data_IF_660401886113
#
_entry.id   IF_660401886113
#
_cell.length_a   1.000
_cell.length_b   1.000
_cell.length_c   1.000
_cell.angle_alpha   90.00
_cell.angle_beta   90.00
_cell.angle_gamma   90.00
#
_symmetry.space_group_name_H-M   'P 1'
#
loop_
_entity.id
_entity.type
_entity.pdbx_description
1 polymer ?
#
# COMPACT_ATOMS: atom_id res chain seq x y z
N UNK A 1 -11.21 -34.89 27.03
CA UNK A 1 -11.85 -33.63 27.74
C UNK A 1 -13.31 -33.63 27.44
N UNK A 2 -14.25 -34.24 28.06
CA UNK A 2 -16.07 -33.77 27.91
C UNK A 2 -16.34 -33.10 27.09
N UNK A 3 -17.15 -33.14 25.79
CA UNK A 3 -18.06 -31.91 25.33
C UNK A 3 -18.58 -30.58 25.83
N UNK A 4 -18.77 -30.99 27.44
CA UNK A 4 -19.97 -29.87 27.65
C UNK A 4 -18.48 -28.91 28.57
N UNK A 5 -17.87 -29.90 28.96
CA UNK A 5 -16.16 -29.10 29.49
C UNK A 5 -15.77 -28.34 28.39
N UNK A 6 -15.62 -28.57 27.28
CA UNK A 6 -14.79 -27.86 26.17
C UNK A 6 -15.89 -26.23 26.23
N UNK A 7 -16.94 -26.84 25.87
CA UNK A 7 -18.41 -25.38 25.80
C UNK A 7 -18.10 -24.75 26.98
N UNK A 8 -17.80 -25.02 28.33
CA UNK A 8 -17.86 -24.62 29.14
C UNK A 8 -16.67 -23.57 28.96
N UNK A 9 -15.55 -23.91 28.91
CA UNK A 9 -13.98 -22.95 28.90
C UNK A 9 -14.02 -22.59 27.89
N UNK A 10 -14.81 -22.51 26.78
CA UNK A 10 -14.84 -21.75 26.01
C UNK A 10 -15.91 -20.57 25.35
N UNK A 11 -17.17 -20.55 26.68
CA UNK A 11 -17.88 -19.19 26.93
C UNK A 11 -17.11 -18.60 28.04
N UNK A 12 -16.39 -19.37 29.57
CA UNK A 12 -15.73 -18.75 30.28
C UNK A 12 -15.31 -17.42 29.27
N UNK A 13 -13.75 -18.31 28.81
CA UNK A 13 -12.81 -17.12 27.97
C UNK A 13 -14.17 -15.74 27.52
N UNK A 14 -14.79 -16.36 26.60
CA UNK A 14 -15.00 -15.27 25.52
C UNK A 14 -15.88 -14.15 26.39
N UNK A 15 -16.92 -14.62 27.20
CA UNK A 15 -17.16 -13.49 28.00
C UNK A 15 -16.28 -13.19 30.01
N UNK A 16 -14.95 -13.67 29.85
CA UNK A 16 -14.62 -13.10 31.07
C UNK A 16 -15.25 -14.01 32.16
N UNK A 17 -15.56 -14.83 32.63
CA UNK A 17 -16.37 -15.43 33.27
C UNK A 17 -15.49 -16.31 34.39
N UNK A 18 -15.73 -16.38 35.79
CA UNK A 18 -15.41 -17.41 36.42
C UNK A 18 -16.28 -18.57 36.92
N UNK A 19 -15.84 -19.80 36.96
CA UNK A 19 -17.32 -20.78 37.18
C UNK A 19 -18.15 -20.36 38.25
N UNK A 20 -18.19 -19.33 39.00
CA UNK A 20 -18.99 -19.33 40.16
C UNK A 20 -20.17 -18.00 39.33
N UNK A 21 -19.96 -16.83 38.25
CA UNK A 21 -20.71 -16.36 37.54
C UNK A 21 -21.17 -16.97 36.20
N UNK A 22 -20.71 -17.82 35.87
CA UNK A 22 -21.06 -18.73 35.03
C UNK A 22 -22.13 -19.74 35.13
N UNK A 23 -22.03 -20.33 36.42
CA UNK A 23 -22.52 -21.39 37.16
C UNK A 23 -24.59 -20.41 37.42
N UNK A 24 -23.73 -19.12 38.36
CA UNK A 24 -25.41 -17.88 38.09
C UNK A 24 -26.20 -17.90 36.85
N UNK A 25 -25.64 -17.23 35.55
CA UNK A 25 -25.92 -17.12 34.36
C UNK A 25 -27.03 -18.29 34.23
N UNK A 26 -26.15 -19.92 34.22
CA UNK A 26 -26.97 -21.00 34.13
C UNK A 26 -27.91 -21.43 34.57
N UNK A 27 -28.20 -20.55 35.96
CA UNK A 27 -28.79 -20.71 36.68
C UNK A 27 -28.55 -22.49 37.69
N UNK A 28 -27.52 -23.05 37.72
CA UNK A 28 -27.09 -23.83 38.17
C UNK A 28 -25.85 -23.75 39.53
N UNK A 29 -25.92 -25.03 40.42
CA UNK A 29 -24.53 -24.46 41.18
C UNK A 29 -23.53 -24.68 40.73
N UNK A 30 -22.58 -23.91 41.40
CA UNK A 30 -21.07 -24.02 41.21
C UNK A 30 -20.66 -25.96 41.17
N UNK A 31 -20.85 -26.56 41.58
CA UNK A 31 -20.38 -27.47 42.04
C UNK A 31 -20.94 -28.79 41.30
N UNK A 32 -22.00 -27.96 40.53
CA UNK A 32 -22.30 -29.16 39.02
C UNK A 32 -21.21 -29.10 38.16
N UNK A 33 -20.74 -27.58 37.88
CA UNK A 33 -19.41 -27.53 36.83
C UNK A 33 -18.26 -28.25 36.76
N UNK A 34 -17.71 -27.98 38.66
CA UNK A 34 -16.28 -29.14 39.27
C UNK A 34 -16.77 -30.55 39.05
N UNK A 35 -18.19 -30.94 38.89
CA UNK A 35 -18.54 -32.63 39.34
C UNK A 35 -18.44 -32.67 37.58
N UNK A 36 -18.93 -32.06 36.61
CA UNK A 36 -18.17 -32.35 35.56
C UNK A 36 -16.69 -32.19 35.33
N UNK A 37 -15.89 -31.52 35.88
CA UNK A 37 -14.59 -31.36 35.26
C UNK A 37 -14.06 -33.19 35.98
N UNK A 38 -14.99 -33.31 37.93
CA UNK A 38 -14.62 -34.73 38.42
C UNK A 38 -15.22 -36.05 37.37
N UNK A 39 -15.62 -36.10 36.05
CA UNK A 39 -15.95 -37.18 35.23
C UNK A 39 -17.45 -37.50 35.38
N UNK A 40 -18.17 -36.30 35.80
CA UNK A 40 -19.86 -36.86 36.29
C UNK A 40 -20.31 -36.39 34.97
N UNK A 41 -21.39 -36.94 34.39
CA UNK A 41 -22.39 -36.85 33.30
C UNK A 41 -23.04 -35.71 33.88
N UNK A 42 -23.03 -34.57 32.62
CA UNK A 42 -24.71 -33.36 33.01
C UNK A 42 -25.58 -34.29 32.72
N UNK A 43 -26.44 -33.27 33.55
CA UNK A 43 -28.34 -34.03 33.18
C UNK A 43 -28.64 -33.39 31.99
N UNK A 44 -29.76 -33.87 31.13
CA UNK A 44 -30.31 -33.33 29.96
C UNK A 44 -30.57 -32.05 29.87
N UNK A 45 -31.26 -30.89 31.22
CA UNK A 45 -31.37 -29.77 31.30
C UNK A 45 -30.43 -28.95 30.96
N UNK A 46 -29.35 -29.39 32.15
CA UNK A 46 -28.12 -28.93 32.01
C UNK A 46 -27.49 -28.62 31.01
N UNK A 47 -27.04 -29.80 30.33
CA UNK A 47 -26.38 -29.76 29.36
C UNK A 47 -26.89 -28.70 27.90
N UNK A 48 -28.46 -29.01 28.20
CA UNK A 48 -29.24 -27.74 27.45
C UNK A 48 -29.09 -26.59 27.35
N UNK A 49 -28.81 -26.04 28.66
CA UNK A 49 -28.25 -24.66 29.08
C UNK A 49 -27.28 -24.03 28.37
N UNK A 50 -26.20 -25.12 28.98
CA UNK A 50 -24.74 -24.87 28.19
C UNK A 50 -24.32 -24.82 26.97
N UNK A 51 -25.28 -25.45 26.27
CA UNK A 51 -25.07 -25.92 25.00
C UNK A 51 -26.09 -24.58 23.94
N UNK A 52 -27.30 -23.81 24.84
CA UNK A 52 -27.90 -22.47 24.32
C UNK A 52 -26.64 -21.69 24.14
N UNK A 53 -26.41 -21.39 25.49
CA UNK A 53 -25.49 -20.34 25.70
C UNK A 53 -24.63 -20.44 25.13
N UNK A 54 -23.72 -21.25 24.86
CA UNK A 54 -22.54 -21.65 23.69
C UNK A 54 -23.22 -21.28 22.00
N UNK A 55 -24.00 -21.63 21.57
CA UNK A 55 -24.64 -21.04 20.34
C UNK A 55 -24.90 -19.17 19.73
N UNK A 56 -25.59 -19.02 20.96
CA UNK A 56 -25.98 -17.76 21.43
C UNK A 56 -23.88 -16.90 21.10
N UNK A 57 -23.42 -17.68 22.37
CA UNK A 57 -22.02 -16.87 22.55
C UNK A 57 -20.83 -16.77 20.87
N UNK A 58 -21.40 -18.04 20.44
CA UNK A 58 -20.93 -18.10 18.48
C UNK A 58 -21.56 -17.29 17.86
N UNK A 59 -22.71 -17.14 17.62
CA UNK A 59 -23.69 -15.97 16.88
C UNK A 59 -23.08 -14.78 16.77
N UNK A 60 -22.86 -14.44 18.33
CA UNK A 60 -22.55 -12.71 18.78
C UNK A 60 -20.79 -12.64 18.34
N UNK A 61 -20.18 -13.71 18.46
CA UNK A 61 -18.75 -13.62 18.28
C UNK A 61 -18.60 -13.64 16.43
N UNK A 62 -19.82 -14.15 15.81
CA UNK A 62 -19.92 -13.92 14.24
C UNK A 62 -20.29 -12.45 13.73
N UNK A 63 -21.28 -12.10 14.78
CA UNK A 63 -22.18 -10.70 14.44
C UNK A 63 -20.92 -9.64 14.45
N UNK A 64 -20.25 -9.90 15.74
CA UNK A 64 -19.23 -9.15 16.36
C UNK A 64 -17.80 -8.59 15.14
N UNK A 65 -17.43 -10.35 14.69
CA UNK A 65 -16.67 -9.78 13.28
C UNK A 65 -17.35 -9.38 11.94
N UNK A 66 -18.46 -9.68 11.98
CA UNK A 66 -18.83 -8.91 10.53
C UNK A 66 -19.01 -7.51 11.23
N UNK A 67 -19.47 -6.98 11.88
CA UNK A 67 -19.33 -5.71 12.79
C UNK A 67 -18.06 -4.74 12.25
N UNK A 68 -17.06 -5.60 12.86
CA UNK A 68 -15.67 -5.14 12.41
C UNK A 68 -15.05 -5.52 11.25
N UNK A 69 -15.68 -6.09 10.38
CA UNK A 69 -15.34 -5.82 8.53
C UNK A 69 -15.60 -5.27 8.14
N UNK A 70 -16.95 -4.18 8.58
CA UNK A 70 -17.65 -3.44 7.86
C UNK A 70 -17.02 -2.52 8.52
N UNK A 71 -16.74 -1.61 9.58
CA UNK A 71 -16.16 -0.65 9.95
C UNK A 71 -15.22 -0.41 9.42
N UNK A 72 -14.11 -1.69 9.19
CA UNK A 72 -12.88 -1.47 8.69
C UNK A 72 -13.33 -1.29 7.05
N UNK A 73 -14.18 -1.45 6.55
CA UNK A 73 -14.82 -1.22 4.73
C UNK A 73 -15.03 0.31 4.61
N UNK A 74 -15.81 0.67 5.65
CA UNK A 74 -16.16 1.91 5.57
C UNK A 74 -15.16 3.13 5.93
N UNK A 75 -14.24 2.93 7.22
CA UNK A 75 -13.15 3.35 6.64
C UNK A 75 -12.34 3.58 5.36
N UNK A 76 -12.21 2.23 4.76
CA UNK A 76 -11.42 2.44 3.40
C UNK A 76 -12.48 3.02 2.44
N UNK A 77 -13.80 3.33 2.33
CA UNK A 77 -14.49 3.76 1.38
C UNK A 77 -14.37 5.59 1.54
N UNK A 78 -14.63 5.48 3.09
CA UNK A 78 -14.16 7.00 3.43
C UNK A 78 -12.72 7.57 2.83
N UNK A 79 -11.88 7.01 2.16
CA UNK A 79 -10.45 7.55 2.25
C UNK A 79 -10.82 7.50 0.63
N UNK A 80 -11.17 9.29 0.25
CA UNK A 80 -11.04 9.24 -0.97
C UNK A 80 -9.82 9.35 -1.47
N UNK A 81 -9.47 8.80 -2.64
CA UNK A 81 -8.37 8.89 -3.36
C UNK A 81 -7.80 10.52 -3.74
N UNK A 82 -6.56 11.21 -3.28
CA UNK A 82 -6.27 12.47 -3.86
C UNK A 82 -6.35 12.26 -5.31
N UNK A 83 -7.35 13.34 -5.17
CA UNK A 83 -7.19 14.32 -6.49
C UNK A 83 -6.77 15.13 -6.46
N UNK A 84 -6.25 15.58 -7.73
CA UNK A 84 -5.41 17.14 -8.12
C UNK A 84 -6.70 18.02 -8.14
N UNK A 85 -6.50 19.25 -7.45
CA UNK A 85 -7.61 20.17 -7.69
C UNK A 85 -7.22 21.25 -8.65
N UNK A 86 -8.21 21.63 -9.17
CA UNK A 86 -8.20 22.92 -10.23
C UNK A 86 -7.75 23.96 -9.62
N UNK A 87 -7.06 25.25 -9.46
CA UNK A 87 -7.08 25.87 -9.30
C UNK A 87 -7.58 27.05 -9.79
N UNK A 88 -8.48 28.02 -8.72
CA UNK A 88 -9.20 29.13 -8.99
C UNK A 88 -8.62 30.17 -10.15
N UNK A 89 -7.09 30.33 -10.14
CA UNK A 89 -6.29 31.16 -11.09
C UNK A 89 -5.93 30.42 -11.98
N UNK A 90 -6.48 29.58 -12.71
CA UNK A 90 -6.35 28.88 -13.79
C UNK A 90 -5.53 29.37 -15.23
N UNK A 91 -6.44 30.83 -15.18
CA UNK A 91 -5.63 31.84 -16.27
C UNK A 91 -4.22 32.33 -16.27
N UNK A 92 -3.45 32.18 -15.26
CA UNK A 92 -2.03 32.26 -14.68
C UNK A 92 -1.15 31.04 -15.39
N UNK A 93 -2.26 29.89 -15.55
CA UNK A 93 -1.03 28.92 -15.68
C UNK A 93 -0.96 28.33 -17.37
N UNK A 94 -0.02 28.24 -18.11
CA UNK A 94 0.67 27.25 -19.17
C UNK A 94 0.07 26.00 -19.32
N UNK A 95 -0.11 25.61 -20.53
CA UNK A 95 -0.23 23.93 -20.64
C UNK A 95 0.73 23.21 -21.87
N UNK A 96 1.21 22.21 -21.30
CA UNK A 96 2.56 21.80 -22.20
C UNK A 96 1.54 20.27 -23.23
N UNK A 97 1.66 20.71 -24.29
CA UNK A 97 1.44 19.86 -25.81
C UNK A 97 2.10 18.70 -26.19
N UNK A 98 1.49 17.60 -26.60
CA UNK A 98 2.33 16.52 -27.13
C UNK A 98 3.46 17.00 -27.93
N UNK A 99 3.45 18.16 -28.69
CA UNK A 99 4.99 18.56 -29.44
C UNK A 99 5.86 19.21 -28.53
N UNK A 100 5.72 19.29 -27.20
CA UNK A 100 6.70 19.90 -26.32
C UNK A 100 6.20 21.47 -26.56
N UNK A 101 5.12 22.17 -27.32
CA UNK A 101 5.19 23.36 -27.17
C UNK A 101 3.64 23.84 -26.35
N UNK A 102 4.42 25.31 -25.24
CA UNK A 102 3.36 25.57 -24.39
C UNK A 102 2.18 26.62 -24.73
N UNK A 103 1.19 26.23 -24.37
CA UNK A 103 0.01 27.17 -24.92
C UNK A 103 -1.09 28.00 -23.16
N UNK A 104 -1.84 29.34 -23.50
CA UNK A 104 -2.02 29.13 -22.30
C UNK A 104 -3.43 28.10 -22.02
N UNK A 105 -3.91 28.39 -20.44
CA UNK A 105 -4.77 27.55 -20.26
C UNK A 105 -6.31 28.69 -20.36
N UNK A 106 -7.33 28.55 -21.06
CA UNK A 106 -8.69 29.57 -20.39
C UNK A 106 -9.62 28.77 -19.95
N UNK A 107 -10.22 29.87 -19.15
CA UNK A 107 -11.40 28.81 -18.34
C UNK A 107 -12.53 28.15 -19.31
N UNK A 108 -12.77 28.25 -20.48
CA UNK A 108 -13.62 28.17 -21.27
C UNK A 108 -14.34 26.33 -21.54
N UNK A 109 -13.14 25.95 -21.09
CA UNK A 109 -13.21 24.51 -21.39
C UNK A 109 -13.21 23.29 -20.08
N UNK A 110 -13.94 23.51 -19.02
CA UNK A 110 -14.03 22.82 -17.71
C UNK A 110 -13.31 21.39 -17.61
N UNK A 111 -13.67 20.90 -18.32
CA UNK A 111 -13.61 19.65 -18.62
C UNK A 111 -11.72 18.84 -18.79
N UNK A 112 -11.56 19.80 -20.30
CA UNK A 112 -10.42 19.74 -20.44
C UNK A 112 -9.17 20.25 -20.23
N UNK A 113 -9.75 21.65 -18.91
CA UNK A 113 -8.76 22.36 -18.08
C UNK A 113 -8.55 21.38 -16.73
N UNK A 114 -9.65 20.76 -16.07
CA UNK A 114 -9.23 19.75 -14.88
C UNK A 114 -8.57 18.19 -16.17
N UNK A 115 -8.22 17.72 -17.04
CA UNK A 115 -7.94 16.77 -17.24
C UNK A 115 -6.48 16.84 -17.81
N UNK A 116 -6.00 18.49 -18.01
CA UNK A 116 -4.74 19.01 -18.80
C UNK A 116 -3.89 18.76 -16.74
N UNK A 117 -4.41 19.33 -15.79
CA UNK A 117 -4.34 19.38 -14.51
C UNK A 117 -4.12 17.86 -13.90
N UNK A 118 -4.51 17.31 -14.23
CA UNK A 118 -4.69 15.72 -13.60
C UNK A 118 -3.65 15.20 -14.46
N UNK A 119 -3.26 15.47 -15.54
CA UNK A 119 -2.60 14.80 -16.14
C UNK A 119 -0.50 15.31 -15.73
N UNK A 120 -0.90 16.12 -15.05
CA UNK A 120 0.07 17.21 -14.68
C UNK A 120 0.95 17.84 -15.68
N UNK A 121 0.64 18.07 -16.57
CA UNK A 121 0.93 19.18 -17.89
C UNK A 121 0.98 20.40 -17.65
N UNK A 122 0.19 20.85 -16.80
CA UNK A 122 -0.64 22.47 -16.39
C UNK A 122 0.94 23.06 -15.51
N UNK A 123 1.76 23.88 -15.72
CA UNK A 123 2.30 24.83 -14.91
C UNK A 123 1.98 26.19 -14.69
N UNK A 124 2.37 26.89 -13.89
CA UNK A 124 2.60 28.54 -13.29
C UNK A 124 3.17 29.13 -14.06
N UNK A 125 4.18 28.53 -14.89
CA UNK A 125 5.53 29.34 -16.05
C UNK A 125 5.91 28.55 -17.22
N UNK A 126 6.27 29.41 -18.47
CA UNK A 126 6.48 28.43 -19.15
C UNK A 126 7.93 27.85 -18.81
N UNK A 127 8.88 28.67 -18.25
CA UNK A 127 10.41 28.03 -17.50
C UNK A 127 10.31 26.64 -16.70
N UNK A 128 9.20 26.64 -16.23
CA UNK A 128 8.86 25.28 -15.58
C UNK A 128 8.32 24.26 -16.39
N UNK A 129 7.76 24.56 -17.54
CA UNK A 129 7.06 23.72 -18.60
C UNK A 129 8.15 22.92 -19.51
N UNK A 130 8.67 23.89 -20.12
CA UNK A 130 9.79 23.91 -20.71
C UNK A 130 11.28 22.55 -20.42
N UNK A 131 11.22 23.05 -18.70
CA UNK A 131 11.97 22.16 -17.85
C UNK A 131 11.37 20.67 -17.83
N UNK A 132 10.14 20.49 -17.47
CA UNK A 132 9.44 19.80 -17.64
C UNK A 132 9.89 18.54 -18.87
N UNK A 133 9.40 19.66 -19.95
CA UNK A 133 9.68 19.06 -21.45
C UNK A 133 10.72 18.12 -21.65
N UNK A 134 11.97 18.87 -20.99
CA UNK A 134 13.40 18.17 -21.03
C UNK A 134 13.97 17.48 -20.63
N UNK A 135 13.24 17.38 -19.27
CA UNK A 135 13.45 16.22 -18.11
C UNK A 135 12.69 15.21 -18.41
N UNK A 136 11.72 15.29 -19.17
CA UNK A 136 10.53 14.19 -19.64
C UNK A 136 11.34 13.73 -20.76
N UNK A 137 11.92 14.45 -21.99
CA UNK A 137 12.70 13.46 -23.11
C UNK A 137 13.66 13.32 -22.83
N UNK A 138 14.59 13.57 -21.63
CA UNK A 138 15.71 12.99 -21.37
C UNK A 138 15.70 11.52 -20.46
N UNK A 139 14.37 11.44 -20.02
CA UNK A 139 14.64 10.31 -18.96
C UNK A 139 14.01 8.99 -19.97
N UNK A 140 13.16 9.47 -21.04
CA UNK A 140 12.69 8.79 -22.53
C UNK A 140 13.79 8.05 -22.97
N UNK A 141 14.74 8.92 -23.22
CA UNK A 141 15.93 8.65 -24.15
C UNK A 141 16.85 7.31 -23.05
N UNK A 142 16.98 7.91 -21.57
CA UNK A 142 17.42 7.18 -20.88
C UNK A 142 16.96 5.79 -20.73
N UNK A 143 16.03 5.79 -20.54
CA UNK A 143 15.33 4.55 -20.30
C UNK A 143 15.11 3.41 -21.51
N UNK A 144 14.99 3.97 -22.89
CA UNK A 144 15.39 3.19 -24.58
C UNK A 144 16.68 2.51 -24.33
N UNK A 145 17.81 3.45 -24.33
CA UNK A 145 18.98 3.37 -23.88
C UNK A 145 19.42 1.71 -22.98
N UNK A 146 18.94 1.98 -22.00
CA UNK A 146 18.89 1.20 -20.58
C UNK A 146 18.02 -0.19 -20.95
N UNK A 147 16.90 -0.12 -21.80
CA UNK A 147 16.79 -1.19 -22.12
C UNK A 147 17.40 -2.02 -23.39
N UNK A 148 17.69 -1.23 -24.29
CA UNK A 148 19.17 -1.89 -25.28
C UNK A 148 19.78 -2.65 -24.91
N UNK A 149 20.66 -1.75 -24.02
CA UNK A 149 22.15 -2.29 -23.62
C UNK A 149 21.67 -3.28 -22.03
N UNK A 150 20.52 -3.17 -21.64
CA UNK A 150 20.55 -4.86 -20.87
C UNK A 150 19.80 -6.03 -21.49
N UNK A 151 19.66 -5.46 -22.62
CA UNK A 151 19.30 -6.55 -23.59
C UNK A 151 17.51 -7.01 -23.08
N UNK A 152 17.04 -6.27 -22.78
CA UNK A 152 14.94 -6.39 -22.37
C UNK A 152 15.23 -6.85 -21.01
N UNK A 153 16.05 -7.08 -20.20
CA UNK A 153 16.12 -7.23 -18.96
C UNK A 153 15.22 -6.11 -17.83
N UNK A 154 14.39 -6.40 -17.32
CA UNK A 154 13.99 -5.62 -16.38
C UNK A 154 13.84 -6.02 -14.84
N UNK A 155 14.39 -5.15 -13.61
CA UNK A 155 14.55 -6.01 -12.46
C UNK A 155 13.34 -6.32 -11.83
N UNK A 156 13.77 -8.08 -11.65
CA UNK A 156 12.42 -8.22 -10.44
C UNK A 156 13.20 -8.61 -9.16
N UNK A 157 11.98 -7.25 -8.22
CA UNK A 157 12.30 -7.59 -6.87
C UNK A 157 11.95 -8.56 -6.08
N UNK A 158 11.40 -9.49 -6.76
CA UNK A 158 11.07 -11.12 -6.42
C UNK A 158 12.34 -11.95 -6.04
N UNK A 159 13.37 -11.73 -7.09
CA UNK A 159 14.40 -12.65 -7.31
C UNK A 159 15.67 -11.62 -6.09
N UNK A 160 15.69 -12.24 -5.17
CA UNK A 160 16.80 -11.31 -4.10
C UNK A 160 18.37 -12.26 -4.49
N UNK A 161 18.42 -13.54 -5.41
CA UNK A 161 19.39 -13.76 -5.44
C UNK A 161 20.20 -12.63 -7.15
N UNK A 162 19.27 -12.11 -7.75
CA UNK A 162 19.93 -11.15 -8.56
C UNK A 162 20.33 -9.42 -8.45
N UNK A 163 21.37 -9.18 -8.41
CA UNK A 163 21.91 -8.07 -8.10
C UNK A 163 21.37 -7.17 -9.35
N UNK A 164 20.45 -5.97 -8.81
CA UNK A 164 20.37 -4.61 -9.96
C UNK A 164 21.05 -2.87 -8.97
N UNK A 165 21.64 -2.73 -10.13
CA UNK A 165 22.23 -1.74 -9.93
C UNK A 165 21.51 0.17 -10.43
N UNK A 166 22.15 0.31 -9.64
CA UNK A 166 21.44 2.19 -9.87
C UNK A 166 22.20 3.21 -9.56
N UNK A 167 22.35 4.14 -10.30
CA UNK A 167 23.05 5.39 -10.75
C UNK A 167 22.55 6.50 -9.87
N UNK A 168 23.33 7.17 -8.90
CA UNK A 168 23.28 8.26 -7.94
C UNK A 168 24.05 9.08 -8.14
N UNK A 169 23.89 10.84 -8.19
CA UNK A 169 24.81 11.55 -7.97
C UNK A 169 24.80 12.16 -6.43
N UNK A 170 25.89 11.82 -6.46
CA UNK A 170 26.50 13.22 -4.91
C UNK A 170 26.59 14.10 -4.81
N UNK A 171 26.25 14.92 -4.55
CA UNK A 171 26.54 16.44 -4.87
C UNK A 171 27.46 17.18 -3.72
N UNK A 172 28.04 16.52 -2.79
CA UNK A 172 29.19 16.77 -1.83
C UNK A 172 29.91 16.49 -2.57
N UNK A 173 30.60 15.22 -3.29
CA UNK A 173 31.61 14.75 -3.82
C UNK A 173 31.44 15.33 -5.37
N UNK A 174 29.86 15.67 -6.07
CA UNK A 174 30.12 15.82 -7.61
C UNK A 174 30.37 14.65 -8.16
N UNK A 175 29.91 13.76 -8.00
CA UNK A 175 30.23 12.46 -8.33
C UNK A 175 28.66 11.88 -8.51
N UNK A 176 29.43 10.57 -9.69
CA UNK A 176 28.17 9.45 -9.76
C UNK A 176 28.84 8.22 -9.19
N UNK A 177 27.56 8.02 -8.03
CA UNK A 177 27.82 6.34 -7.57
C UNK A 177 27.13 5.59 -8.28
N UNK A 178 27.55 4.19 -8.49
CA UNK A 178 26.76 2.83 -8.91
C UNK A 178 26.64 2.21 -7.54
N UNK A 179 25.34 2.05 -6.96
CA UNK A 179 24.66 1.25 -6.08
C UNK A 179 24.02 -0.02 -6.53
N UNK A 180 24.84 -0.74 -6.03
CA UNK A 180 23.67 -2.25 -6.11
C UNK A 180 22.70 -2.14 -5.04
N UNK A 181 21.19 -3.17 -5.42
CA UNK A 181 20.83 -3.86 -4.22
C UNK A 181 19.90 -4.89 -4.95
N UNK A 182 19.68 -5.69 -4.24
CA UNK A 182 19.15 -6.93 -4.85
C UNK A 182 17.80 -7.51 -3.58
N UNK A 183 16.86 -6.31 -3.13
CA UNK A 183 16.13 -6.32 -2.25
C UNK A 183 14.99 -4.98 -2.02
N UNK A 184 15.96 -4.00 -2.54
CA UNK A 184 15.67 -2.81 -2.41
C UNK A 184 14.93 -1.85 -3.56
N UNK A 185 13.86 -1.77 -3.72
CA UNK A 185 13.50 -0.67 -5.02
C UNK A 185 13.14 0.55 -4.35
N UNK A 186 14.44 1.82 -4.69
CA UNK A 186 14.72 2.93 -4.66
C UNK A 186 13.49 3.97 -5.59
N UNK A 187 12.86 3.56 -5.79
CA UNK A 187 11.91 4.25 -6.74
C UNK A 187 12.62 5.53 -7.44
N UNK A 188 13.62 5.24 -8.41
CA UNK A 188 14.61 5.33 -8.79
C UNK A 188 13.72 6.22 -10.27
N UNK A 189 14.16 7.99 -10.71
CA UNK A 189 13.87 8.25 -11.73
C UNK A 189 14.71 7.23 -12.86
N UNK A 190 15.72 7.41 -12.91
CA UNK A 190 16.68 6.50 -13.73
C UNK A 190 16.49 5.26 -13.80
N UNK A 191 17.24 4.83 -14.82
CA UNK A 191 16.60 3.14 -14.59
C UNK A 191 18.08 2.49 -13.56
N UNK A 192 17.79 0.99 -13.87
CA UNK A 192 18.35 0.39 -13.23
C UNK A 192 19.17 -0.67 -14.43
N UNK A 193 20.39 -0.97 -13.88
CA UNK A 193 21.26 -1.88 -14.73
C UNK A 193 21.49 -3.40 -14.58
N UNK A 194 21.82 -4.26 -15.78
CA UNK A 194 21.92 -5.93 -14.93
C UNK A 194 23.28 -6.15 -14.24
N UNK A 195 23.61 -4.83 -15.00
CA UNK A 195 25.47 -5.10 -14.21
C UNK A 195 26.20 -3.87 -14.07
N UNK A 196 27.01 -3.41 -13.40
CA UNK A 196 28.02 -2.48 -13.17
C UNK A 196 29.15 -1.96 -14.25
N UNK A 197 28.83 -2.83 -15.15
CA UNK A 197 29.72 -2.28 -16.88
C UNK A 197 28.37 -1.20 -17.70
N UNK A 198 27.51 -1.89 -17.44
CA UNK A 198 26.46 -1.04 -18.41
C UNK A 198 25.75 0.14 -17.47
N UNK A 199 25.92 0.06 -15.94
CA UNK A 199 25.74 1.38 -15.58
C UNK A 199 26.94 2.61 -15.65
N UNK A 200 28.47 1.94 -15.77
CA UNK A 200 29.71 3.12 -16.58
C UNK A 200 29.46 3.17 -17.27
N UNK A 201 28.87 2.58 -18.58
CA UNK A 201 28.85 3.65 -19.86
C UNK A 201 27.94 4.41 -19.67
N UNK A 202 26.80 3.73 -18.75
CA UNK A 202 25.69 4.91 -19.06
C UNK A 202 25.90 6.37 -18.47
N UNK A 203 26.67 5.97 -17.60
CA UNK A 203 27.21 7.51 -16.96
C UNK A 203 27.98 8.22 -17.58
N UNK A 204 28.89 7.53 -18.33
CA UNK A 204 29.80 8.14 -19.14
C UNK A 204 29.30 8.56 -20.67
N UNK A 205 28.46 7.96 -21.10
CA UNK A 205 27.28 8.38 -22.21
C UNK A 205 26.55 9.65 -21.93
N UNK A 206 25.55 9.78 -20.79
CA UNK A 206 24.82 10.56 -20.26
C UNK A 206 24.77 11.43 -19.06
N UNK A 207 26.34 11.11 -18.40
CA UNK A 207 26.39 11.91 -17.12
C UNK A 207 26.54 13.18 -17.01
N UNK A 208 26.99 13.85 -18.49
CA UNK A 208 26.88 15.46 -18.49
C UNK A 208 25.45 16.28 -18.98
N UNK A 209 24.35 15.43 -19.47
CA UNK A 209 23.60 15.87 -19.38
C UNK A 209 22.20 15.66 -18.42
N UNK A 210 22.57 14.50 -17.90
CA UNK A 210 22.04 14.40 -16.48
C UNK A 210 22.17 15.39 -15.24
N UNK A 211 23.26 16.13 -15.32
CA UNK A 211 23.83 16.76 -14.12
C UNK A 211 23.18 18.17 -15.33
N UNK A 212 23.10 18.23 -16.07
CA UNK A 212 22.29 19.80 -17.02
C UNK A 212 20.86 19.69 -16.55
N UNK A 213 20.22 18.93 -16.43
CA UNK A 213 18.99 18.61 -16.70
C UNK A 213 18.38 18.41 -15.45
N UNK A 214 18.70 16.81 -14.51
CA UNK A 214 18.28 16.30 -13.08
C UNK A 214 18.78 16.97 -11.91
N UNK A 215 20.08 17.80 -11.87
CA UNK A 215 20.51 18.24 -10.52
C UNK A 215 20.39 19.65 -10.94
#
# INVERSE_FOLDING_TARGET
MSRIIKMVDEIKEYYNLNDTLLASDLGIMQQTIRGWRDGRQPTTPNYNKVKKMYEEMKQEAVDNSIVQRFEALEEKVEKKPYEVEVPDDIEEYVFLNENGRTGNIYSIHEKWTKEVFQRGIAFKTREKAEKYDKERILLFKLHKWAEEHNGGWTPDWRDFDEYKFSVTFDFDEHEFLIKDSWYENAFSKLPYFISKGIAKQFIEEFGDEIKEVLC
#
